data_IF_121160643607
#
_entry.id   IF_121160643607
#
_cell.length_a   1.000
_cell.length_b   1.000
_cell.length_c   1.000
_cell.angle_alpha   90.00
_cell.angle_beta   90.00
_cell.angle_gamma   90.00
#
_symmetry.space_group_name_H-M   'P 1'
#
loop_
_entity.id
_entity.type
_entity.pdbx_description
1 polymer ?
#
# COMPACT_ATOMS: atom_id res chain seq x y z
N UNK A 1 -9.90 -0.59 28.26
CA UNK A 1 -10.08 -0.29 26.83
C UNK A 1 -11.11 -0.70 26.23
N UNK A 2 -11.73 -0.11 25.31
CA UNK A 2 -13.15 -0.73 24.45
C UNK A 2 -12.77 -0.16 23.03
N UNK A 3 -13.59 -0.92 22.31
CA UNK A 3 -13.48 0.21 20.85
C UNK A 3 -14.28 1.19 20.18
N UNK A 4 -14.86 1.83 21.29
CA UNK A 4 -15.70 2.86 21.27
C UNK A 4 -15.00 4.15 22.00
N UNK A 5 -13.79 3.74 23.02
CA UNK A 5 -13.37 4.83 23.84
C UNK A 5 -11.89 4.63 22.99
N UNK A 6 -11.52 3.89 22.20
CA UNK A 6 -10.43 3.75 20.95
C UNK A 6 -10.74 5.02 19.39
N UNK A 7 -12.04 4.83 19.42
CA UNK A 7 -12.66 5.61 18.43
C UNK A 7 -12.08 6.94 19.01
N UNK A 8 -12.92 7.52 20.24
CA UNK A 8 -12.99 8.64 20.30
C UNK A 8 -11.25 8.94 20.45
N UNK A 9 -10.80 8.35 20.73
CA UNK A 9 -8.97 8.89 20.70
C UNK A 9 -8.49 9.15 19.45
N UNK A 10 -9.13 8.49 18.70
CA UNK A 10 -8.38 7.98 16.88
C UNK A 10 -9.15 8.85 16.04
N UNK A 11 -9.96 10.07 16.79
CA UNK A 11 -11.25 11.27 16.19
C UNK A 11 -10.77 11.48 14.86
N UNK A 12 -8.54 12.08 14.60
CA UNK A 12 -8.66 12.61 13.51
C UNK A 12 -7.92 11.50 12.52
N UNK A 13 -8.48 10.63 12.41
CA UNK A 13 -7.75 9.07 11.73
C UNK A 13 -8.47 8.06 11.06
N UNK A 14 -8.37 8.15 9.95
CA UNK A 14 -9.66 6.96 9.50
C UNK A 14 -9.23 5.43 10.02
N UNK A 15 -8.27 5.38 10.62
CA UNK A 15 -7.97 4.14 11.25
C UNK A 15 -7.71 3.76 12.69
N UNK A 16 -8.23 2.90 13.38
CA UNK A 16 -8.12 2.91 14.74
C UNK A 16 -8.04 1.16 15.09
N UNK A 17 -7.22 0.61 16.08
CA UNK A 17 -6.75 -0.46 15.83
C UNK A 17 -6.89 -1.05 17.64
N UNK A 18 -6.85 -2.10 18.14
CA UNK A 18 -6.84 -2.31 19.66
C UNK A 18 -5.85 -3.94 19.29
N UNK A 19 -5.02 -3.89 20.28
CA UNK A 19 -4.04 -5.04 20.27
C UNK A 19 -3.80 -5.06 22.14
N UNK A 20 -3.38 -6.60 22.52
CA UNK A 20 -3.37 -7.06 23.95
C UNK A 20 -4.53 -6.45 24.82
N UNK A 21 -5.90 -6.40 24.52
CA UNK A 21 -7.22 -6.41 25.14
C UNK A 21 -7.04 -4.86 25.52
N UNK A 22 -6.55 -3.91 25.25
CA UNK A 22 -5.95 -2.41 26.06
C UNK A 22 -5.12 -1.58 25.59
N UNK A 23 -4.57 -2.14 24.45
CA UNK A 23 -3.75 -1.03 23.82
C UNK A 23 -4.54 -0.71 22.13
N UNK A 24 -4.25 0.71 22.09
CA UNK A 24 -5.29 1.37 21.35
C UNK A 24 -4.09 2.67 20.02
N UNK A 25 -4.43 2.00 19.11
CA UNK A 25 -3.35 2.44 17.76
C UNK A 25 -4.47 3.71 16.56
N UNK A 26 -4.06 4.35 16.60
CA UNK A 26 -4.45 5.06 15.17
C UNK A 26 -3.43 5.51 14.26
N UNK A 27 -4.17 5.32 12.91
CA UNK A 27 -3.14 5.28 11.74
C UNK A 27 -4.00 5.76 10.68
N UNK A 28 -3.85 6.99 9.87
CA UNK A 28 -4.46 7.27 8.34
C UNK A 28 -4.73 6.15 7.32
N UNK A 29 -3.47 5.04 7.66
CA UNK A 29 -3.82 3.32 6.77
C UNK A 29 -2.75 2.14 7.51
N UNK A 30 -2.63 1.04 7.31
CA UNK A 30 -2.14 0.22 7.81
C UNK A 30 -0.75 0.04 7.11
N UNK A 31 0.29 0.17 8.05
CA UNK A 31 1.42 0.02 7.77
C UNK A 31 2.31 -1.29 6.60
N UNK A 32 2.79 -1.04 5.64
CA UNK A 32 3.34 -1.81 4.66
C UNK A 32 3.58 -3.39 5.36
N UNK A 33 3.64 -4.49 4.80
CA UNK A 33 3.51 -5.19 5.40
C UNK A 33 2.48 -5.92 6.32
N UNK A 34 1.42 -5.32 6.85
CA UNK A 34 0.50 -5.56 7.49
C UNK A 34 -0.39 -6.29 6.52
N UNK A 35 -1.54 -7.54 6.78
CA UNK A 35 -2.41 -8.39 6.28
C UNK A 35 -3.30 -8.70 6.73
N UNK A 36 -4.21 -9.00 6.38
CA UNK A 36 -5.69 -9.56 6.86
C UNK A 36 -5.29 -10.90 7.59
N UNK A 37 -5.65 -11.33 8.44
CA UNK A 37 -5.63 -12.42 9.14
C UNK A 37 -7.19 -13.29 9.24
N UNK A 38 -7.10 -14.39 9.89
CA UNK A 38 -8.36 -14.89 9.99
C UNK A 38 -9.00 -14.14 11.29
N UNK A 39 -10.27 -14.06 11.19
CA UNK A 39 -11.05 -12.95 12.69
C UNK A 39 -10.29 -13.87 13.85
N UNK A 40 -10.86 -15.29 13.54
CA UNK A 40 -10.37 -16.51 15.11
C UNK A 40 -8.81 -15.92 15.83
N UNK A 41 -8.47 -14.96 14.93
CA UNK A 41 -6.62 -14.52 15.57
C UNK A 41 -6.68 -13.55 16.39
N UNK A 42 -7.86 -12.56 16.59
CA UNK A 42 -8.15 -11.30 17.11
C UNK A 42 -9.21 -11.28 18.52
N UNK A 43 -8.63 -12.80 18.99
CA UNK A 43 -10.28 -13.37 19.96
C UNK A 43 -9.70 -12.64 21.61
N UNK A 44 -8.58 -11.85 21.75
CA UNK A 44 -8.55 -10.94 23.21
C UNK A 44 -9.35 -10.17 23.57
N UNK A 45 -9.92 -10.63 24.57
CA UNK A 45 -11.07 -9.63 25.27
C UNK A 45 -10.82 -8.20 25.46
N UNK A 46 -11.19 -7.31 25.07
CA UNK A 46 -10.97 -6.04 25.39
C UNK A 46 -10.95 -5.89 27.75
N UNK A 47 -9.94 -5.01 27.99
CA UNK A 47 -9.86 -4.97 29.11
C UNK A 47 -11.10 -3.92 29.84
N UNK A 48 -12.06 -3.04 28.95
CA UNK A 48 -12.96 -2.57 29.56
C UNK A 48 -14.35 -3.21 28.89
N UNK A 49 -14.40 -4.36 28.39
CA UNK A 49 -15.51 -5.12 28.14
C UNK A 49 -15.27 -6.38 27.56
N UNK A 50 -15.64 -7.75 28.51
CA UNK A 50 -15.40 -8.91 28.12
C UNK A 50 -16.01 -9.19 27.26
N UNK A 51 -17.31 -8.57 26.63
CA UNK A 51 -18.13 -9.19 25.35
C UNK A 51 -17.09 -8.47 23.98
N UNK A 52 -16.61 -8.06 23.97
CA UNK A 52 -15.99 -7.60 22.64
C UNK A 52 -14.21 -7.73 22.89
N UNK A 53 -14.10 -7.98 21.04
CA UNK A 53 -12.85 -8.12 20.88
C UNK A 53 -11.79 -6.76 20.66
N UNK A 54 -10.29 -7.39 21.46
CA UNK A 54 -9.67 -5.77 21.09
C UNK A 54 -8.00 -6.47 20.92
N UNK A 55 -8.02 -7.37 19.96
CA UNK A 55 -6.83 -7.72 18.42
C UNK A 55 -6.64 -8.98 19.78
N UNK A 56 -4.88 -8.93 19.36
CA UNK A 56 -4.54 -10.20 20.32
C UNK A 56 -2.90 -9.92 20.06
N UNK A 57 -1.77 -10.82 20.34
CA UNK A 57 -0.04 -10.43 20.09
C UNK A 57 0.10 -10.57 18.63
N UNK A 58 0.64 -9.33 18.19
CA UNK A 58 0.64 -8.95 17.39
C UNK A 58 -0.54 -9.15 16.03
N UNK A 59 -1.53 -8.57 16.42
CA UNK A 59 -2.97 -8.80 15.80
C UNK A 59 -3.67 -7.69 16.66
N UNK A 60 -4.15 -6.68 15.33
CA UNK A 60 -4.64 -5.49 15.38
C UNK A 60 -6.50 -6.22 15.70
N UNK A 61 -7.33 -5.55 16.26
CA UNK A 61 -8.88 -5.99 15.86
C UNK A 61 -8.97 -4.70 15.48
N UNK A 62 -9.25 -4.41 14.08
CA UNK A 62 -8.78 -2.91 13.52
C UNK A 62 -10.60 -2.63 13.48
N UNK A 63 -10.83 -1.11 13.09
CA UNK A 63 -11.74 -0.36 12.59
C UNK A 63 -11.52 0.57 11.55
N UNK A 64 -12.36 1.29 10.52
CA UNK A 64 -12.01 1.67 9.83
C UNK A 64 -13.48 3.17 9.38
N UNK A 65 -13.34 4.01 9.61
CA UNK A 65 -13.89 5.50 9.18
C UNK A 65 -14.89 5.12 8.54
N UNK A 66 -16.29 5.70 7.96
CA UNK A 66 -16.77 5.83 7.15
C UNK A 66 -17.07 7.31 6.80
N UNK A 67 -16.30 8.49 7.23
CA UNK A 67 -15.91 9.49 6.95
C UNK A 67 -15.10 10.32 5.69
N UNK A 68 -15.79 10.05 4.70
CA UNK A 68 -14.69 10.63 3.60
C UNK A 68 -13.68 11.34 3.94
N UNK A 69 -13.71 12.69 4.64
CA UNK A 69 -12.91 13.34 4.49
C UNK A 69 -11.56 13.24 5.42
N UNK A 70 -12.21 11.20 6.02
CA UNK A 70 -10.50 10.85 6.76
C UNK A 70 -10.16 10.02 5.54
N UNK A 71 -11.12 9.31 5.08
CA UNK A 71 -10.45 8.80 3.63
C UNK A 71 -9.64 9.23 2.82
N UNK A 72 -9.93 10.30 2.55
CA UNK A 72 -9.56 11.09 1.16
C UNK A 72 -8.04 11.22 1.85
N UNK A 73 -7.23 10.95 2.92
CA UNK A 73 -6.05 11.05 2.85
C UNK A 73 -5.53 9.92 2.97
N UNK A 74 -6.01 8.86 2.46
CA UNK A 74 -5.52 7.25 2.18
C UNK A 74 -4.69 7.65 0.83
N UNK A 75 -3.28 6.32 0.98
CA UNK A 75 -2.46 6.15 -0.27
C UNK A 75 -3.53 5.61 -0.92
N UNK A 76 -3.44 6.17 -2.66
CA UNK A 76 -3.78 5.71 -3.69
C UNK A 76 -2.66 5.52 -4.36
N UNK A 77 -3.39 4.96 -5.50
CA UNK A 77 -2.44 4.44 -6.92
C UNK A 77 -3.00 5.84 -7.30
N UNK A 78 -1.94 6.58 -8.02
CA UNK A 78 -1.86 7.62 -9.04
C UNK A 78 -2.43 7.09 -10.42
N UNK A 79 -3.64 7.34 -10.54
CA UNK A 79 -4.03 6.62 -12.28
C UNK A 79 -3.49 7.41 -12.94
N UNK A 80 -2.89 8.80 -13.15
CA UNK A 80 -2.42 9.64 -14.21
C UNK A 80 -1.49 10.38 -13.65
N UNK A 81 0.18 10.15 -14.52
CA UNK A 81 1.05 11.05 -13.68
C UNK A 81 1.56 11.69 -15.19
N UNK A 82 1.75 12.94 -15.59
CA UNK A 82 2.31 13.49 -16.91
C UNK A 82 1.42 12.94 -17.79
N UNK A 83 1.94 12.27 -18.29
CA UNK A 83 2.30 11.53 -20.02
C UNK A 83 1.75 9.62 -19.85
N UNK A 84 2.09 9.33 -18.30
CA UNK A 84 1.64 7.74 -17.58
C UNK A 84 0.67 7.64 -17.11
N UNK A 85 0.30 6.58 -17.74
CA UNK A 85 -1.19 6.15 -16.91
C UNK A 85 -0.60 4.98 -16.31
N UNK A 86 -1.43 4.77 -15.28
CA UNK A 86 -1.26 3.32 -14.49
C UNK A 86 -1.94 2.37 -15.28
N UNK A 87 -1.07 0.96 -15.27
CA UNK A 87 -1.48 -0.09 -16.10
C UNK A 87 -2.15 -1.11 -15.14
N UNK A 88 -1.66 -1.69 -14.44
CA UNK A 88 -2.21 -2.63 -13.59
C UNK A 88 -0.92 -3.03 -12.63
N UNK A 89 -1.37 -3.62 -10.83
CA UNK A 89 -0.66 -4.20 -10.11
C UNK A 89 -0.41 -5.34 -10.83
N UNK A 90 0.97 -5.75 -11.28
CA UNK A 90 1.61 -6.65 -11.63
C UNK A 90 2.47 -7.81 -11.02
N UNK A 91 2.29 -8.85 -10.80
CA UNK A 91 3.19 -10.28 -10.26
C UNK A 91 4.36 -9.80 -10.80
N UNK A 92 5.59 -9.50 -10.03
CA UNK A 92 7.24 -9.66 -10.49
C UNK A 92 8.02 -10.47 -9.93
N UNK A 93 7.61 -11.76 -9.77
CA UNK A 93 8.39 -13.01 -9.74
C UNK A 93 7.99 -14.10 -10.38
N UNK A 94 8.31 -14.49 -11.51
CA UNK A 94 9.22 -13.73 -12.00
C UNK A 94 9.09 -12.78 -12.36
N UNK A 95 10.37 -12.01 -13.09
CA UNK A 95 10.15 -10.16 -13.77
C UNK A 95 9.20 -10.12 -14.76
N UNK A 96 8.15 -8.91 -14.27
CA UNK A 96 7.56 -8.31 -15.36
C UNK A 96 7.87 -7.98 -16.47
N UNK A 97 8.95 -7.07 -16.14
CA UNK A 97 9.89 -5.97 -17.39
C UNK A 97 11.06 -6.76 -17.90
N UNK A 98 10.95 -6.56 -19.71
CA UNK A 98 11.78 -6.77 -20.20
C UNK A 98 12.89 -5.55 -20.25
N UNK A 99 14.26 -5.93 -19.99
CA UNK A 99 15.35 -4.88 -19.65
C UNK A 99 15.41 -4.32 -18.53
N UNK A 100 15.37 -5.08 -17.50
CA UNK A 100 14.86 -4.09 -16.40
C UNK A 100 16.04 -3.33 -15.58
N UNK A 101 16.05 -2.08 -15.73
CA UNK A 101 16.61 -1.09 -15.32
C UNK A 101 15.77 -0.91 -13.77
N UNK A 102 16.98 -1.07 -12.64
CA UNK A 102 15.97 -0.78 -11.43
C UNK A 102 16.84 0.82 -10.64
N UNK A 103 16.26 1.21 -10.20
CA UNK A 103 16.90 2.61 -9.29
C UNK A 103 16.10 1.97 -7.65
N UNK A 104 17.02 2.81 -6.81
CA UNK A 104 16.01 3.02 -5.19
C UNK A 104 16.67 4.33 -4.79
N UNK A 105 15.40 4.89 -4.51
CA UNK A 105 15.11 5.88 -3.33
C UNK A 105 14.65 6.02 -2.07
N UNK A 106 15.18 6.84 -1.08
CA UNK A 106 14.62 6.81 0.28
C UNK A 106 13.61 8.61 -0.30
N UNK A 107 13.55 8.56 -1.26
CA UNK A 107 12.49 9.90 -1.27
C UNK A 107 11.50 9.49 -2.76
N UNK A 108 11.53 8.21 -3.37
CA UNK A 108 10.53 7.78 -4.35
C UNK A 108 9.34 8.10 -4.47
N UNK A 109 8.56 8.54 -5.76
CA UNK A 109 7.50 8.57 -5.46
C UNK A 109 7.07 8.09 -7.36
N UNK A 110 6.04 8.29 -7.60
CA UNK A 110 5.74 7.29 -8.86
C UNK A 110 6.17 8.68 -10.33
N UNK A 111 6.11 10.04 -9.88
CA UNK A 111 6.12 10.96 -10.76
C UNK A 111 8.23 10.84 -10.68
N UNK A 112 9.00 10.73 -9.75
CA UNK A 112 10.56 10.91 -9.88
C UNK A 112 10.74 9.46 -10.76
N UNK A 113 10.10 8.32 -10.63
CA UNK A 113 10.34 6.67 -11.13
C UNK A 113 9.97 7.21 -12.73
N UNK A 114 8.75 8.02 -12.65
CA UNK A 114 8.16 7.72 -13.88
C UNK A 114 9.00 9.24 -15.27
N UNK A 115 9.87 9.98 -14.53
CA UNK A 115 10.66 10.91 -15.10
C UNK A 115 11.88 10.22 -15.33
N UNK A 116 12.51 9.71 -14.67
CA UNK A 116 13.74 8.68 -14.83
C UNK A 116 13.43 7.95 -15.82
N UNK A 117 12.29 7.34 -15.85
CA UNK A 117 12.00 6.33 -16.78
C UNK A 117 12.40 6.82 -18.70
N UNK A 118 11.24 7.79 -18.79
CA UNK A 118 11.31 8.69 -20.00
C UNK A 118 12.62 9.33 -20.43
N UNK A 119 13.58 10.01 -19.38
CA UNK A 119 14.50 10.35 -19.24
C UNK A 119 15.32 9.24 -19.75
N UNK A 120 15.38 8.12 -19.88
CA UNK A 120 15.94 6.75 -20.02
C UNK A 120 15.55 5.83 -21.37
N UNK A 121 14.54 6.71 -21.92
CA UNK A 121 13.85 6.27 -22.84
C UNK A 121 13.09 4.88 -22.89
N UNK A 122 12.66 4.44 -21.60
CA UNK A 122 11.51 3.40 -21.75
C UNK A 122 10.32 3.62 -21.03
N UNK A 123 9.23 2.86 -22.00
CA UNK A 123 7.76 2.87 -22.38
C UNK A 123 7.06 2.51 -21.25
N UNK A 124 8.06 1.61 -20.10
CA UNK A 124 7.14 1.21 -18.97
C UNK A 124 8.09 1.53 -17.62
N UNK A 125 7.43 1.62 -16.49
CA UNK A 125 8.07 1.45 -15.59
C UNK A 125 6.85 1.21 -14.30
N UNK A 126 7.38 0.86 -13.17
CA UNK A 126 6.67 0.12 -12.32
C UNK A 126 7.51 0.19 -10.76
N UNK A 127 7.13 0.36 -9.44
CA UNK A 127 7.45 0.86 -8.66
C UNK A 127 7.48 -0.86 -7.91
N UNK A 128 8.09 -0.53 -7.02
CA UNK A 128 8.44 -1.88 -5.99
C UNK A 128 8.73 -1.68 -4.52
N UNK A 129 8.00 -2.30 -3.80
CA UNK A 129 8.66 -2.20 -2.16
C UNK A 129 8.72 -0.69 -1.62
N UNK A 130 8.52 0.01 -2.35
CA UNK A 130 7.66 1.62 -1.65
C UNK A 130 8.83 2.49 -2.07
N UNK A 131 10.31 1.64 -2.51
CA UNK A 131 11.11 3.02 -3.32
C UNK A 131 11.72 2.41 -4.28
N UNK A 132 11.80 1.37 -4.68
CA UNK A 132 12.11 0.87 -5.91
C UNK A 132 11.31 1.37 -7.14
N UNK A 133 12.29 1.51 -8.16
CA UNK A 133 11.85 2.17 -9.73
C UNK A 133 12.50 1.10 -10.89
N UNK A 134 11.63 0.32 -11.71
CA UNK A 134 12.18 -0.46 -12.31
C UNK A 134 11.50 0.18 -13.96
N UNK A 135 12.49 0.11 -14.95
CA UNK A 135 12.20 0.75 -15.83
C UNK A 135 12.00 -0.73 -16.78
N UNK A 136 11.42 -0.45 -18.31
CA UNK A 136 11.60 -1.80 -18.64
C UNK A 136 10.99 -1.16 -20.56
N UNK A 137 11.57 -2.06 -21.69
CA UNK A 137 10.86 -1.96 -23.13
C UNK A 137 9.72 -2.44 -22.93
N UNK A 138 9.16 -3.28 -22.45
CA UNK A 138 8.16 -3.92 -22.76
C UNK A 138 7.60 -4.81 -21.28
N UNK A 139 6.74 -5.76 -21.54
CA UNK A 139 6.22 -7.17 -20.54
C UNK A 139 7.16 -8.35 -20.94
N UNK A 140 7.26 -8.85 -20.15
CA UNK A 140 7.89 -10.32 -20.10
C UNK A 140 6.39 -11.49 -20.83
N UNK A 141 6.81 -12.27 -21.40
CA UNK A 141 5.64 -13.69 -22.15
C UNK A 141 4.62 -13.85 -20.54
N UNK A 142 5.54 -14.23 -19.29
CA UNK A 142 5.23 -14.48 -18.03
C UNK A 142 4.76 -13.37 -17.27
N UNK A 143 4.46 -11.80 -17.35
CA UNK A 143 3.90 -11.07 -17.06
C UNK A 143 2.47 -11.13 -16.52
N UNK A 144 2.13 -11.20 -15.44
CA UNK A 144 0.49 -11.59 -15.08
C UNK A 144 0.23 -9.84 -13.93
N UNK A 145 -1.49 -9.67 -14.14
CA UNK A 145 -1.59 -9.11 -13.13
C UNK A 145 -1.63 -10.06 -11.61
N UNK A 146 -1.61 -9.14 -10.80
CA UNK A 146 -1.86 -9.47 -9.33
C UNK A 146 -3.58 -9.24 -8.85
N UNK A 147 -3.80 -10.19 -8.21
CA UNK A 147 -5.41 -10.24 -7.90
C UNK A 147 -5.28 -10.37 -6.45
N UNK A 148 -4.42 -10.08 -5.49
CA UNK A 148 -4.05 -10.43 -3.88
C UNK A 148 -4.30 -9.41 -3.22
N UNK A 149 -4.30 -7.80 -4.07
CA UNK A 149 -4.52 -6.46 -3.31
C UNK A 149 -2.61 -6.49 -3.27
N UNK A 150 -1.62 -6.79 -3.62
CA UNK A 150 -0.43 -7.13 -2.86
C UNK A 150 0.35 -5.37 -3.52
N UNK A 151 -0.05 -4.58 -4.32
CA UNK A 151 0.16 -3.27 -4.25
C UNK A 151 -0.54 -2.72 -3.39
N UNK A 152 0.14 -2.66 -2.35
CA UNK A 152 -0.25 -1.21 -1.15
C UNK A 152 0.91 -0.62 0.26
N UNK A 153 1.86 -0.76 -0.93
CA UNK A 153 3.25 -0.42 -0.26
C UNK A 153 3.25 1.21 -0.24
N UNK A 154 3.23 2.30 0.55
CA UNK A 154 3.44 3.75 0.48
C UNK A 154 4.67 4.30 -0.09
N UNK A 155 4.73 5.00 -0.96
CA UNK A 155 5.61 5.68 -1.52
C UNK A 155 7.09 5.86 -0.54
N UNK A 156 8.10 6.01 -0.46
CA UNK A 156 9.04 6.28 0.52
C UNK A 156 9.12 8.01 0.39
N UNK A 157 8.71 8.88 -1.05
CA UNK A 157 9.07 10.25 -0.98
C UNK A 157 7.59 11.05 -0.78
N UNK A 158 5.96 9.97 -0.97
CA UNK A 158 5.24 10.77 -1.25
C UNK A 158 4.19 9.73 -0.74
N UNK A 159 3.96 9.86 0.74
CA UNK A 159 2.70 9.55 1.39
C UNK A 159 1.52 9.16 1.51
N UNK A 160 0.98 9.67 0.10
CA UNK A 160 -0.52 9.82 -0.48
C UNK A 160 -0.40 8.68 -2.29
N UNK A 161 0.99 8.50 -2.39
CA UNK A 161 0.99 7.43 -3.79
C UNK A 161 1.31 5.89 -3.20
N UNK A 162 0.70 5.12 -3.63
CA UNK A 162 1.04 3.48 -4.08
C UNK A 162 2.12 3.39 -4.63
N UNK A 163 3.61 2.52 -4.41
CA UNK A 163 4.59 2.21 -4.94
C UNK A 163 4.84 0.53 -4.75
N UNK A 164 3.91 0.24 -5.09
CA UNK A 164 3.65 -1.34 -5.07
C UNK A 164 3.88 -2.26 -3.63
N UNK A 165 4.44 -3.19 -3.58
CA UNK A 165 4.83 -4.51 -2.70
C UNK A 165 5.66 -5.37 -2.85
N UNK A 166 5.65 -6.12 -1.75
CA UNK A 166 6.47 -7.77 -2.33
C UNK A 166 6.38 -8.14 -3.27
N UNK A 167 7.32 -8.10 -4.26
CA UNK A 167 6.78 -8.83 -5.65
C UNK A 167 5.98 -8.50 -6.27
N UNK A 168 5.10 -6.95 -6.35
CA UNK A 168 4.25 -6.73 -6.75
C UNK A 168 4.39 -5.23 -7.14
N UNK A 169 4.32 -5.02 -8.95
CA UNK A 169 4.63 -3.58 -8.80
C UNK A 169 3.50 -2.81 -9.43
N UNK A 170 3.37 -1.65 -9.16
CA UNK A 170 2.47 -0.59 -9.45
C UNK A 170 3.23 -0.45 -10.73
N UNK A 171 2.55 -0.77 -12.09
CA UNK A 171 2.89 -0.73 -12.84
C UNK A 171 2.14 0.62 -14.16
N UNK A 172 3.06 1.12 -15.32
CA UNK A 172 2.48 2.26 -15.01
C UNK A 172 3.32 2.15 -16.99
N UNK A 173 2.13 2.77 -17.77
CA UNK A 173 2.68 2.77 -19.38
C UNK A 173 2.80 4.33 -19.54
N UNK A 174 3.61 4.72 -20.78
CA UNK A 174 3.61 6.25 -21.31
C UNK A 174 2.62 6.13 -22.25
N UNK A 175 1.69 7.20 -22.23
CA UNK A 175 0.51 7.46 -23.63
C UNK A 175 1.23 7.31 -24.73
N UNK A 176 0.56 6.58 -25.81
CA UNK A 176 1.23 6.62 -26.99
C UNK A 176 2.52 5.92 -27.51
N UNK A 177 2.79 4.83 -26.83
CA UNK A 177 4.15 3.95 -26.94
C UNK A 177 3.44 2.02 -27.33
#
# INVERSE_FOLDING_TARGET
>A
MTPAICAAFCADYAYFGLEYGSQCYCGAYPRAGSGLVAEGDCKMTCAGDDGLYCGAGNRLTTYYSSDDSKIAADPAVQTVVGDWTYYNCMVDSPRALVSGRVSSSNTQSAASCLAAAETAGYAWAGLEYGRECWMGKGLTDTATNATDGGCSMVCSGDARGICGGSSRLTLYQLAGS
#
